data_IF_452721174292
#
_entry.id   IF_452721174292
#
_cell.length_a   1.000
_cell.length_b   1.000
_cell.length_c   1.000
_cell.angle_alpha   90.00
_cell.angle_beta   90.00
_cell.angle_gamma   90.00
#
_symmetry.space_group_name_H-M   'P 1'
#
loop_
_entity.id
_entity.type
_entity.pdbx_description
1 polymer ?
#
# COMPACT_ATOMS: atom_id res chain seq x y z
N UNK A 1 -103.53 45.23 37.44
CA UNK A 1 -103.35 44.38 38.72
C UNK A 1 -103.06 45.10 40.03
N UNK A 2 -103.81 45.62 41.02
CA UNK A 2 -104.89 45.42 41.14
C UNK A 2 -104.98 45.06 42.87
N UNK A 3 -105.29 45.88 44.08
CA UNK A 3 -105.34 45.51 44.52
C UNK A 3 -106.34 44.45 44.88
N UNK A 4 -106.92 43.82 46.24
CA UNK A 4 -107.50 44.64 47.28
C UNK A 4 -106.71 43.56 48.86
N UNK A 5 -107.05 44.31 49.80
CA UNK A 5 -107.73 45.13 50.57
C UNK A 5 -108.90 44.42 51.18
N UNK A 6 -108.99 43.73 52.58
CA UNK A 6 -110.10 43.98 53.29
C UNK A 6 -109.67 43.87 54.38
N UNK A 7 -110.20 45.11 55.36
CA UNK A 7 -111.88 44.59 56.30
C UNK A 7 -111.93 43.23 56.96
N UNK A 8 -112.73 43.44 58.54
CA UNK A 8 -113.51 44.09 59.17
C UNK A 8 -112.74 43.55 60.80
N UNK A 9 -112.78 44.35 61.96
CA UNK A 9 -113.96 46.30 62.27
C UNK A 9 -114.70 45.13 63.34
N UNK A 10 -115.04 45.94 64.26
CA UNK A 10 -116.00 45.62 65.58
C UNK A 10 -115.66 45.20 66.62
N UNK A 11 -116.03 44.96 68.24
CA UNK A 11 -116.61 46.69 69.05
C UNK A 11 -115.99 46.35 70.22
N UNK A 12 -116.57 47.54 70.77
CA UNK A 12 -116.50 48.55 70.98
C UNK A 12 -116.33 49.35 72.26
N UNK A 13 -116.12 50.88 72.76
CA UNK A 13 -116.89 51.55 72.92
C UNK A 13 -118.26 51.60 74.10
N UNK A 14 -118.41 52.59 74.68
CA UNK A 14 -118.90 53.29 75.78
C UNK A 14 -118.32 53.60 77.24
N UNK A 15 -117.88 54.31 77.77
CA UNK A 15 -117.78 55.77 77.70
C UNK A 15 -119.55 56.00 78.49
N UNK A 16 -118.73 57.54 79.69
CA UNK A 16 -120.36 58.06 80.10
C UNK A 16 -121.05 57.50 81.21
N UNK A 17 -121.54 58.07 82.54
CA UNK A 17 -121.78 59.49 82.79
C UNK A 17 -122.16 59.90 84.57
N UNK A 18 -121.64 60.50 84.78
CA UNK A 18 -122.13 61.21 86.00
C UNK A 18 -123.64 61.29 86.75
N UNK A 19 -124.10 60.77 87.54
CA UNK A 19 -124.66 61.47 88.44
C UNK A 19 -124.89 62.19 89.93
N UNK A 20 -125.24 62.97 90.28
CA UNK A 20 -124.84 63.48 91.87
C UNK A 20 -126.67 63.29 91.82
N UNK A 21 -126.47 62.54 93.32
CA UNK A 21 -127.98 62.98 94.07
C UNK A 21 -127.70 63.34 95.74
N UNK A 22 -127.35 64.66 96.22
CA UNK A 22 -127.66 65.29 97.22
C UNK A 22 -128.93 65.08 97.62
N UNK A 23 -129.24 64.38 98.38
CA UNK A 23 -130.79 65.04 99.15
C UNK A 23 -130.64 65.80 100.16
N UNK A 24 -129.90 66.84 100.64
CA UNK A 24 -130.88 67.18 101.98
C UNK A 24 -132.01 67.68 101.67
N UNK A 25 -132.81 66.60 102.98
CA UNK A 25 -133.74 67.84 103.59
C UNK A 25 -134.26 67.37 105.31
N UNK A 26 -134.33 67.57 106.19
CA UNK A 26 -134.83 68.82 106.63
C UNK A 26 -136.39 68.58 107.72
N UNK A 27 -136.25 68.93 108.85
CA UNK A 27 -137.53 69.43 109.60
C UNK A 27 -136.86 69.06 111.40
N UNK A 28 -136.49 70.44 111.48
CA UNK A 28 -137.46 71.27 112.43
C UNK A 28 -138.36 70.51 112.56
N UNK A 29 -139.46 70.68 114.17
CA UNK A 29 -139.32 72.10 115.11
C UNK A 29 -140.19 71.69 115.54
N UNK A 30 -140.31 71.36 117.55
CA UNK A 30 -141.20 71.95 118.42
C UNK A 30 -140.50 71.53 119.90
N UNK A 31 -140.45 72.71 121.17
CA UNK A 31 -141.81 72.84 121.93
C UNK A 31 -142.49 71.82 122.38
N UNK A 32 -142.82 71.35 123.77
CA UNK A 32 -142.81 72.61 124.68
C UNK A 32 -142.98 71.69 126.13
N UNK A 33 -142.87 72.14 127.45
CA UNK A 33 -143.09 72.26 128.69
C UNK A 33 -143.27 71.48 129.34
N UNK A 34 -143.87 71.27 130.58
CA UNK A 34 -144.83 70.87 131.21
C UNK A 34 -144.68 69.71 132.15
N UNK A 35 -144.20 69.89 133.43
CA UNK A 35 -144.06 68.59 135.27
C UNK A 35 -143.12 67.58 134.94
N UNK A 36 -142.58 68.28 135.97
CA UNK A 36 -142.65 66.81 137.32
C UNK A 36 -143.34 65.43 137.10
N UNK A 37 -142.16 64.16 136.74
CA UNK A 37 -142.87 63.08 137.19
C UNK A 37 -142.12 62.08 137.14
N UNK A 38 -141.17 61.55 138.03
CA UNK A 38 -140.24 60.61 138.52
C UNK A 38 -139.11 60.22 137.57
N UNK A 39 -137.71 60.95 137.42
CA UNK A 39 -136.78 61.36 136.95
C UNK A 39 -135.55 59.60 137.30
N UNK A 40 -136.66 58.60 137.65
CA UNK A 40 -135.64 57.56 137.99
C UNK A 40 -135.57 56.43 136.95
N UNK A 41 -136.69 56.52 136.45
CA UNK A 41 -136.55 54.93 135.40
C UNK A 41 -135.75 55.54 133.58
N UNK A 42 -135.64 56.98 133.44
CA UNK A 42 -135.82 57.27 131.90
C UNK A 42 -133.83 56.60 131.44
N UNK A 43 -133.29 57.64 132.75
CA UNK A 43 -131.77 57.86 132.86
C UNK A 43 -130.96 56.37 132.68
N UNK A 44 -131.92 54.95 132.88
CA UNK A 44 -131.82 53.67 132.57
C UNK A 44 -131.77 53.31 130.95
N UNK A 45 -132.55 53.60 130.65
CA UNK A 45 -133.00 53.56 128.96
C UNK A 45 -132.26 53.81 128.23
N UNK A 46 -131.76 55.48 127.90
CA UNK A 46 -130.43 55.91 127.55
C UNK A 46 -129.28 55.67 127.62
N UNK A 47 -129.04 55.01 128.85
CA UNK A 47 -127.56 54.18 129.02
C UNK A 47 -127.26 52.51 128.43
N UNK A 48 -128.42 52.19 128.35
CA UNK A 48 -128.39 51.06 127.52
C UNK A 48 -128.40 51.34 125.82
N UNK A 49 -129.26 52.21 125.22
CA UNK A 49 -129.65 52.55 124.06
C UNK A 49 -128.12 53.17 123.21
N UNK A 50 -127.61 53.86 124.12
CA UNK A 50 -126.01 53.83 123.90
C UNK A 50 -124.85 52.93 124.15
N UNK A 51 -124.95 52.38 125.25
CA UNK A 51 -124.33 50.96 125.12
C UNK A 51 -124.86 49.91 124.04
N UNK A 52 -126.20 49.89 123.76
CA UNK A 52 -126.08 48.69 122.50
C UNK A 52 -125.91 49.31 120.97
N UNK A 53 -125.74 50.87 120.71
CA UNK A 53 -125.15 51.31 119.59
C UNK A 53 -123.63 51.60 120.27
N UNK A 54 -123.11 51.19 121.07
CA UNK A 54 -121.72 50.95 121.19
C UNK A 54 -121.33 49.64 120.43
N UNK A 55 -122.00 48.61 121.16
CA UNK A 55 -121.61 47.59 121.18
C UNK A 55 -121.86 46.95 119.51
N UNK A 56 -122.90 47.53 118.79
CA UNK A 56 -123.13 47.71 117.52
C UNK A 56 -121.72 47.81 116.47
N UNK A 57 -121.04 48.85 116.92
CA UNK A 57 -120.09 49.78 116.19
C UNK A 57 -118.71 48.84 116.38
N UNK A 58 -118.80 48.18 117.86
CA UNK A 58 -117.63 47.82 118.19
C UNK A 58 -117.63 46.11 117.34
N UNK A 59 -119.01 45.64 117.07
CA UNK A 59 -119.01 44.46 116.74
C UNK A 59 -119.05 44.80 114.87
N UNK A 60 -119.14 45.92 114.54
CA UNK A 60 -118.78 45.98 113.25
C UNK A 60 -117.24 46.46 113.13
N UNK A 61 -116.59 46.75 114.08
CA UNK A 61 -115.09 46.82 113.98
C UNK A 61 -114.57 45.73 113.95
N UNK A 62 -115.36 44.70 114.44
CA UNK A 62 -114.61 43.13 114.55
C UNK A 62 -115.07 42.60 113.67
N UNK A 63 -115.91 43.33 112.93
CA UNK A 63 -116.53 42.12 111.58
C UNK A 63 -115.48 42.69 110.46
N UNK A 64 -114.82 44.42 110.31
CA UNK A 64 -113.80 44.97 109.49
C UNK A 64 -112.68 44.41 109.87
N UNK A 65 -112.52 44.56 111.31
CA UNK A 65 -110.91 43.45 111.59
C UNK A 65 -111.11 42.18 110.78
N UNK A 66 -111.87 41.38 110.75
CA UNK A 66 -111.73 40.11 110.19
C UNK A 66 -111.87 40.04 108.70
N UNK A 67 -112.60 41.11 108.18
CA UNK A 67 -112.25 41.53 106.87
C UNK A 67 -111.38 41.69 106.33
N UNK A 68 -110.51 42.64 106.89
CA UNK A 68 -108.75 43.14 106.61
C UNK A 68 -107.70 41.97 106.75
N UNK A 69 -108.25 41.23 108.05
CA UNK A 69 -107.35 39.90 108.16
C UNK A 69 -107.43 39.20 107.19
N UNK A 70 -108.62 38.37 106.71
CA UNK A 70 -109.31 37.74 105.33
C UNK A 70 -108.31 38.04 103.77
N UNK A 71 -108.56 39.64 103.83
CA UNK A 71 -108.10 40.22 102.77
C UNK A 71 -106.00 40.35 102.64
N UNK A 72 -106.00 40.47 104.07
CA UNK A 72 -104.21 40.24 103.94
C UNK A 72 -104.11 38.94 103.59
N UNK A 73 -104.34 37.81 104.21
CA UNK A 73 -104.05 36.89 103.67
C UNK A 73 -104.57 36.31 102.53
N UNK A 74 -105.53 36.59 101.73
CA UNK A 74 -105.67 36.58 100.30
C UNK A 74 -104.65 37.12 100.13
N UNK A 75 -104.27 38.00 100.23
CA UNK A 75 -103.26 39.09 99.47
C UNK A 75 -101.55 38.47 99.68
N UNK A 76 -101.38 37.74 100.78
CA UNK A 76 -100.12 36.60 100.88
C UNK A 76 -100.17 35.51 100.47
N UNK A 77 -101.20 34.89 100.27
CA UNK A 77 -101.06 33.91 98.98
C UNK A 77 -101.34 34.35 97.86
N UNK A 78 -101.66 35.27 97.25
CA UNK A 78 -101.51 35.81 96.08
C UNK A 78 -100.21 36.22 95.47
N UNK A 79 -99.60 37.15 96.54
CA UNK A 79 -98.30 37.12 96.19
C UNK A 79 -97.10 35.95 96.20
N UNK A 80 -97.34 34.84 97.44
CA UNK A 80 -97.09 33.47 97.06
C UNK A 80 -97.14 33.01 95.53
N UNK A 81 -98.15 32.73 95.32
CA UNK A 81 -98.74 32.01 94.12
C UNK A 81 -98.21 32.80 92.80
N UNK A 82 -97.92 34.23 92.60
CA UNK A 82 -97.37 34.97 91.75
C UNK A 82 -95.77 34.44 91.89
N UNK A 83 -95.20 34.77 92.74
CA UNK A 83 -93.93 34.22 92.82
C UNK A 83 -93.35 32.67 92.75
N UNK A 84 -94.38 31.76 92.61
CA UNK A 84 -94.20 30.57 92.77
C UNK A 84 -94.21 30.43 91.06
N UNK A 85 -95.01 31.24 90.46
CA UNK A 85 -95.87 31.31 89.15
C UNK A 85 -94.52 31.55 88.29
N UNK A 86 -94.00 32.98 88.65
CA UNK A 86 -92.22 33.42 88.35
C UNK A 86 -91.14 32.44 88.17
N UNK A 87 -91.05 31.18 89.43
CA UNK A 87 -90.52 30.55 89.68
C UNK A 87 -90.36 29.61 88.59
N UNK A 88 -91.69 28.90 88.57
CA UNK A 88 -91.76 28.39 87.82
C UNK A 88 -91.59 28.44 86.53
N UNK A 89 -92.05 29.79 85.81
CA UNK A 89 -91.54 30.22 84.55
C UNK A 89 -90.17 30.38 84.45
N UNK A 90 -89.56 31.08 85.48
CA UNK A 90 -87.80 30.98 85.12
C UNK A 90 -87.41 29.42 84.98
N UNK A 91 -87.55 28.57 85.99
CA UNK A 91 -87.12 26.95 86.20
C UNK A 91 -87.16 26.64 84.39
N UNK A 92 -88.56 27.06 83.78
CA UNK A 92 -89.20 26.18 82.48
C UNK A 92 -88.62 26.79 81.24
N UNK A 93 -88.11 28.23 81.02
CA UNK A 93 -88.85 29.00 80.07
C UNK A 93 -87.06 30.46 80.22
N UNK A 94 -86.50 30.09 80.81
CA UNK A 94 -85.09 31.19 81.32
C UNK A 94 -84.05 30.30 81.69
N UNK A 95 -84.10 29.05 81.19
CA UNK A 95 -82.88 27.98 81.64
C UNK A 95 -81.56 28.97 80.26
N UNK A 96 -79.95 28.39 81.07
CA UNK A 96 -78.77 28.85 80.41
C UNK A 96 -78.91 27.92 78.79
N UNK A 97 -79.74 26.66 79.21
CA UNK A 97 -79.06 25.79 77.84
C UNK A 97 -80.33 26.53 76.66
N UNK A 98 -81.61 27.17 76.90
CA UNK A 98 -82.61 27.60 76.14
C UNK A 98 -82.14 29.03 75.46
N UNK A 99 -80.67 29.54 75.74
CA UNK A 99 -80.15 30.76 75.53
C UNK A 99 -79.76 30.77 73.94
N UNK A 100 -80.29 31.86 72.96
CA UNK A 100 -79.90 32.02 71.61
C UNK A 100 -78.38 32.12 71.46
N UNK A 101 -76.99 32.43 72.40
CA UNK A 101 -75.83 32.25 72.32
C UNK A 101 -75.52 30.99 73.54
N UNK A 102 -76.08 29.91 73.82
CA UNK A 102 -75.81 28.86 74.46
C UNK A 102 -74.47 28.37 73.60
N UNK A 103 -74.40 27.95 72.15
CA UNK A 103 -73.83 27.50 71.59
C UNK A 103 -72.16 27.88 71.73
N UNK A 104 -72.30 29.57 72.11
CA UNK A 104 -71.08 30.38 72.16
C UNK A 104 -70.49 29.89 73.60
N UNK A 105 -71.15 29.70 74.42
CA UNK A 105 -71.21 30.07 76.04
C UNK A 105 -71.22 28.49 76.51
N UNK A 106 -71.56 27.41 75.73
CA UNK A 106 -71.53 26.08 75.91
C UNK A 106 -70.11 25.18 76.94
N UNK A 107 -69.73 25.38 77.85
CA UNK A 107 -68.81 24.86 78.59
C UNK A 107 -67.84 23.56 77.79
N UNK A 108 -68.82 22.82 77.41
CA UNK A 108 -68.33 21.51 76.29
C UNK A 108 -68.40 21.60 74.83
N UNK A 109 -68.35 23.20 74.25
CA UNK A 109 -68.38 23.32 73.11
C UNK A 109 -67.06 22.86 72.61
N UNK A 110 -65.48 22.88 73.32
CA UNK A 110 -64.69 22.38 72.53
C UNK A 110 -64.77 21.11 72.26
N UNK A 111 -65.06 20.00 73.19
CA UNK A 111 -65.24 18.44 73.04
C UNK A 111 -66.42 18.06 72.07
N UNK A 112 -67.60 18.87 71.31
CA UNK A 112 -68.24 18.54 70.80
C UNK A 112 -68.11 19.41 69.46
N UNK A 113 -67.02 20.15 69.29
CA UNK A 113 -66.42 20.77 67.93
C UNK A 113 -65.68 19.46 66.97
N UNK A 114 -65.25 19.63 65.67
CA UNK A 114 -64.85 18.71 65.00
C UNK A 114 -63.54 19.29 64.30
N UNK A 115 -61.95 18.05 64.39
CA UNK A 115 -61.22 18.87 63.94
C UNK A 115 -61.14 19.82 62.84
N UNK A 116 -60.53 20.42 62.49
CA UNK A 116 -60.77 21.31 61.49
C UNK A 116 -60.37 20.37 60.00
N UNK A 117 -59.65 19.25 59.86
CA UNK A 117 -59.13 18.31 58.85
C UNK A 117 -59.09 17.25 59.69
N UNK A 118 -60.31 16.32 59.04
CA UNK A 118 -60.38 14.51 59.47
C UNK A 118 -59.67 13.63 59.14
N UNK A 119 -59.16 14.07 57.64
CA UNK A 119 -58.22 13.09 56.68
C UNK A 119 -57.64 13.60 55.48
N UNK A 120 -56.85 13.35 54.71
CA UNK A 120 -56.31 14.11 53.64
C UNK A 120 -57.27 14.14 52.39
N UNK A 121 -58.49 13.31 52.63
CA UNK A 121 -59.58 13.56 51.65
C UNK A 121 -60.78 13.47 52.33
N UNK A 122 -60.79 14.67 53.54
CA UNK A 122 -61.80 15.23 53.85
C UNK A 122 -62.97 16.26 52.52
N UNK A 123 -63.93 16.10 52.43
CA UNK A 123 -64.31 16.84 51.21
C UNK A 123 -64.47 18.31 51.50
N UNK A 124 -64.84 18.31 53.49
CA UNK A 124 -65.03 19.92 53.95
C UNK A 124 -63.63 20.74 53.45
N UNK A 125 -62.47 20.40 53.26
CA UNK A 125 -61.24 20.84 53.23
C UNK A 125 -61.17 21.46 51.79
N UNK A 126 -61.77 22.63 51.37
CA UNK A 126 -61.43 22.91 50.30
C UNK A 126 -60.53 24.62 50.36
N UNK A 127 -60.21 24.62 48.79
CA UNK A 127 -58.94 25.32 48.56
C UNK A 127 -59.17 26.78 49.53
N UNK A 128 -60.28 27.67 49.89
CA UNK A 128 -60.50 28.56 50.78
C UNK A 128 -59.82 28.67 52.00
N UNK A 129 -60.52 27.08 52.45
CA UNK A 129 -60.16 27.07 53.82
C UNK A 129 -58.75 26.96 54.63
N UNK A 130 -57.74 26.76 53.57
CA UNK A 130 -55.87 26.42 53.99
C UNK A 130 -55.71 25.99 54.55
N UNK A 131 -56.54 24.82 54.60
CA UNK A 131 -56.36 23.07 55.41
C UNK A 131 -55.49 22.20 54.95
N UNK A 132 -55.25 21.86 53.41
CA UNK A 132 -54.59 21.22 52.82
C UNK A 132 -53.77 22.18 51.63
N UNK A 133 -52.70 21.84 51.50
CA UNK A 133 -51.68 22.53 50.62
C UNK A 133 -51.42 21.20 49.40
N UNK A 134 -51.55 21.42 48.36
CA UNK A 134 -50.91 20.73 47.32
C UNK A 134 -49.40 20.52 47.23
N UNK A 135 -48.78 20.84 47.82
CA UNK A 135 -47.37 20.94 48.29
C UNK A 135 -47.27 20.44 48.72
N UNK A 136 -47.86 20.10 49.93
CA UNK A 136 -47.42 19.05 51.02
C UNK A 136 -47.46 17.76 50.82
N UNK A 137 -46.49 17.27 49.68
CA UNK A 137 -46.54 16.47 49.29
C UNK A 137 -45.97 14.66 50.35
N UNK A 138 -47.07 13.95 50.98
CA UNK A 138 -47.50 13.33 51.71
C UNK A 138 -46.78 11.82 50.89
N UNK A 139 -46.26 11.59 49.75
CA UNK A 139 -45.74 10.91 49.23
C UNK A 139 -44.03 11.19 48.33
N UNK A 140 -43.87 12.18 49.09
CA UNK A 140 -42.44 12.63 49.08
C UNK A 140 -41.61 10.94 49.02
N UNK A 141 -41.71 10.56 50.72
CA UNK A 141 -40.76 9.46 50.37
C UNK A 141 -40.46 8.47 49.64
N UNK A 142 -41.56 8.24 49.08
CA UNK A 142 -41.79 7.21 48.13
C UNK A 142 -41.94 7.49 46.82
N UNK A 143 -42.14 8.55 46.23
CA UNK A 143 -41.36 9.28 45.18
C UNK A 143 -39.71 9.04 45.12
N UNK A 144 -39.32 9.33 46.05
CA UNK A 144 -37.40 9.48 46.31
C UNK A 144 -36.99 7.97 46.55
N UNK A 145 -37.54 7.58 47.02
CA UNK A 145 -37.24 5.57 47.06
C UNK A 145 -36.98 5.11 45.10
N UNK A 146 -38.66 5.36 44.43
CA UNK A 146 -38.34 4.82 43.66
C UNK A 146 -37.40 5.90 42.22
N UNK A 147 -37.25 6.73 42.37
CA UNK A 147 -36.14 8.11 41.81
C UNK A 147 -35.15 6.99 42.35
N UNK A 148 -34.57 6.77 43.20
CA UNK A 148 -33.34 6.32 43.62
C UNK A 148 -33.00 4.62 43.15
N UNK A 149 -34.04 3.99 42.61
CA UNK A 149 -34.12 2.79 42.50
C UNK A 149 -34.00 3.00 41.04
N UNK A 150 -34.57 3.94 39.96
CA UNK A 150 -34.76 3.98 38.75
C UNK A 150 -33.02 4.06 38.33
N UNK A 151 -32.96 5.15 39.18
CA UNK A 151 -30.91 6.04 38.76
C UNK A 151 -30.53 4.89 39.16
N UNK A 152 -30.47 3.75 40.28
CA UNK A 152 -29.65 2.70 40.82
C UNK A 152 -30.11 1.77 39.10
N UNK A 153 -30.57 1.29 38.97
CA UNK A 153 -30.73 0.61 37.72
C UNK A 153 -29.97 1.06 36.44
N UNK A 154 -30.62 2.26 36.00
CA UNK A 154 -29.36 2.88 35.21
C UNK A 154 -28.08 2.65 35.27
N UNK A 155 -27.43 3.16 36.52
CA UNK A 155 -26.09 3.27 36.80
C UNK A 155 -25.76 1.89 36.68
N UNK A 156 -26.08 0.69 37.07
CA UNK A 156 -25.78 -0.20 36.69
C UNK A 156 -25.72 -0.65 35.46
N UNK A 157 -26.64 -0.69 34.68
CA UNK A 157 -27.08 -0.73 33.10
C UNK A 157 -25.85 -0.52 32.47
N UNK A 158 -25.51 1.19 33.08
CA UNK A 158 -24.23 1.88 32.28
C UNK A 158 -22.90 1.31 32.60
N UNK A 159 -22.71 0.80 33.73
CA UNK A 159 -21.83 0.12 34.28
C UNK A 159 -21.31 -1.52 33.36
N UNK A 160 -22.63 -2.05 33.31
CA UNK A 160 -22.56 -3.73 32.33
C UNK A 160 -22.17 -2.76 30.62
N UNK A 161 -22.77 -2.05 30.54
CA UNK A 161 -22.48 -1.86 28.61
C UNK A 161 -21.02 -1.16 28.88
N UNK A 162 -20.91 -0.36 29.48
CA UNK A 162 -19.01 0.53 29.37
C UNK A 162 -17.88 -1.33 29.45
N UNK A 163 -18.49 -2.30 30.92
CA UNK A 163 -17.60 -3.01 30.95
C UNK A 163 -17.88 -3.85 29.82
N UNK A 164 -19.11 -4.39 29.01
CA UNK A 164 -18.82 -5.17 27.67
C UNK A 164 -18.07 -4.77 26.55
N UNK A 165 -18.32 -3.02 26.19
CA UNK A 165 -17.99 -2.26 25.44
C UNK A 165 -15.93 -2.53 25.12
N UNK A 166 -16.23 -2.10 26.38
CA UNK A 166 -14.55 -2.44 27.26
C UNK A 166 -13.86 -3.95 26.48
N UNK A 167 -14.70 -4.94 27.00
CA UNK A 167 -14.67 -6.16 26.90
C UNK A 167 -14.05 -6.76 25.40
N UNK A 168 -15.55 -5.94 24.71
CA UNK A 168 -15.30 -6.10 23.64
C UNK A 168 -14.29 -5.76 22.14
N UNK A 169 -13.67 -4.20 22.90
CA UNK A 169 -12.32 -3.64 22.44
C UNK A 169 -11.00 -4.42 22.40
N UNK A 170 -11.02 -5.10 24.56
CA UNK A 170 -9.75 -5.22 24.48
C UNK A 170 -9.82 -7.13 23.29
N UNK A 171 -10.64 -7.62 22.76
CA UNK A 171 -10.84 -8.63 22.14
C UNK A 171 -10.58 -8.38 20.73
N UNK A 172 -11.09 -7.47 20.52
CA UNK A 172 -10.47 -6.74 18.76
C UNK A 172 -9.01 -6.50 18.85
N UNK A 173 -8.46 -5.92 19.71
CA UNK A 173 -7.03 -5.07 19.78
C UNK A 173 -6.16 -6.64 20.25
N UNK A 174 -6.57 -7.55 21.13
CA UNK A 174 -6.08 -9.00 21.17
C UNK A 174 -5.90 -9.65 19.76
N UNK A 175 -7.14 -9.84 19.04
CA UNK A 175 -7.43 -10.21 17.84
C UNK A 175 -6.42 -9.56 16.23
N UNK A 176 -6.43 -8.22 16.66
CA UNK A 176 -5.91 -7.52 15.86
C UNK A 176 -3.98 -7.61 15.80
N UNK A 177 -3.70 -7.81 17.13
CA UNK A 177 -2.04 -7.80 17.79
C UNK A 177 -1.87 -9.32 17.15
N UNK A 178 -2.46 -10.67 17.55
CA UNK A 178 -2.36 -11.89 16.70
C UNK A 178 -1.88 -11.64 15.35
N UNK A 179 -3.47 -11.12 14.74
CA UNK A 179 -3.53 -11.23 13.19
C UNK A 179 -1.96 -10.43 12.74
N UNK A 180 -1.55 -9.11 13.09
CA UNK A 180 -0.07 -8.44 12.76
C UNK A 180 1.00 -9.41 12.90
N UNK A 181 1.10 -10.34 14.18
CA UNK A 181 1.79 -11.06 14.58
C UNK A 181 2.34 -12.04 13.46
N UNK A 182 1.27 -12.97 12.72
CA UNK A 182 0.49 -14.00 12.06
C UNK A 182 1.31 -13.25 10.54
N UNK A 183 1.11 -11.85 10.15
CA UNK A 183 1.45 -11.72 9.00
C UNK A 183 2.78 -11.18 8.73
N UNK A 184 3.62 -10.35 10.05
CA UNK A 184 5.30 -10.51 10.30
C UNK A 184 5.66 -12.10 10.21
N UNK A 185 5.26 -12.82 10.64
CA UNK A 185 5.70 -14.67 10.72
C UNK A 185 5.46 -14.85 9.00
N UNK A 186 4.78 -14.49 8.51
CA UNK A 186 4.22 -15.01 7.18
C UNK A 186 5.25 -14.23 6.22
N UNK A 187 5.60 -13.13 6.40
CA UNK A 187 6.49 -11.89 5.99
C UNK A 187 8.05 -12.50 6.07
N UNK A 188 8.31 -12.91 7.03
CA UNK A 188 9.67 -13.62 7.71
C UNK A 188 9.50 -15.25 6.66
N UNK A 189 9.07 -15.85 6.72
CA UNK A 189 9.04 -17.01 5.97
C UNK A 189 9.27 -16.88 4.67
N UNK A 190 8.63 -16.00 4.27
CA UNK A 190 8.13 -15.71 2.54
C UNK A 190 9.91 -15.13 1.65
N UNK A 191 10.02 -14.47 2.94
CA UNK A 191 11.53 -13.72 2.42
C UNK A 191 12.35 -14.70 2.97
N UNK A 192 12.61 -15.18 3.90
CA UNK A 192 13.17 -16.66 3.74
C UNK A 192 13.56 -17.72 2.84
N UNK A 193 12.45 -18.14 2.15
CA UNK A 193 12.23 -18.84 0.99
C UNK A 193 12.72 -18.08 -0.16
N UNK A 194 12.45 -16.96 -0.40
CA UNK A 194 12.92 -16.05 -1.21
C UNK A 194 14.50 -16.13 -1.20
N UNK A 195 14.98 -15.67 -0.59
CA UNK A 195 16.49 -16.06 -0.34
C UNK A 195 17.25 -17.17 -0.60
N UNK A 196 16.87 -18.25 0.03
CA UNK A 196 16.87 -19.52 -0.45
C UNK A 196 16.49 -20.20 -1.96
N UNK A 197 15.73 -19.75 -2.44
CA UNK A 197 15.44 -19.32 -3.62
C UNK A 197 16.45 -18.97 -4.65
N UNK A 198 16.53 -17.94 -4.29
CA UNK A 198 17.72 -16.95 -5.14
C UNK A 198 19.00 -17.45 -4.72
N UNK A 199 19.58 -18.22 -3.57
CA UNK A 199 20.63 -19.04 -3.69
C UNK A 199 21.02 -20.29 -4.42
N UNK A 200 19.68 -20.83 -4.14
CA UNK A 200 19.39 -22.25 -5.27
C UNK A 200 19.66 -21.83 -6.72
N UNK A 201 18.90 -20.61 -7.16
CA UNK A 201 19.17 -20.27 -8.72
C UNK A 201 20.62 -19.76 -9.11
N UNK A 202 21.40 -19.00 -8.34
CA UNK A 202 22.83 -18.61 -8.12
C UNK A 202 24.03 -19.66 -8.50
N UNK A 203 23.67 -21.38 -7.75
CA UNK A 203 23.99 -22.09 -7.32
C UNK A 203 23.74 -22.83 -8.63
N UNK A 204 22.68 -22.97 -9.00
CA UNK A 204 22.26 -23.32 -10.86
C UNK A 204 22.70 -23.01 -11.97
N UNK A 205 23.18 -21.53 -11.63
CA UNK A 205 23.66 -20.76 -12.42
C UNK A 205 25.16 -21.04 -12.67
N UNK A 206 25.82 -20.70 -11.70
CA UNK A 206 27.18 -20.90 -11.94
C UNK A 206 27.37 -22.65 -12.02
N UNK A 207 27.06 -23.84 -11.75
CA UNK A 207 27.10 -25.11 -12.20
C UNK A 207 27.25 -25.40 -13.37
N UNK A 208 25.73 -24.16 -13.92
CA UNK A 208 25.60 -24.11 -15.28
C UNK A 208 26.77 -23.89 -16.19
N UNK A 209 27.45 -22.40 -15.65
CA UNK A 209 28.28 -21.88 -16.80
C UNK A 209 29.67 -22.51 -16.28
N UNK A 210 29.74 -23.07 -15.25
CA UNK A 210 30.92 -24.27 -15.23
C UNK A 210 30.90 -25.36 -16.20
N UNK A 211 30.02 -25.98 -16.05
CA UNK A 211 29.19 -27.15 -17.19
C UNK A 211 29.82 -26.75 -18.18
N UNK A 212 29.63 -25.53 -19.04
CA UNK A 212 29.76 -24.83 -20.54
C UNK A 212 31.44 -24.33 -20.46
N UNK A 213 31.40 -23.78 -19.19
CA UNK A 213 33.21 -23.72 -19.68
C UNK A 213 34.06 -24.75 -19.45
N UNK A 214 33.60 -25.88 -19.41
CA UNK A 214 34.75 -27.16 -19.45
C UNK A 214 34.27 -27.94 -20.64
N UNK A 215 33.10 -27.90 -20.84
CA UNK A 215 32.65 -28.53 -22.48
C UNK A 215 33.38 -27.40 -23.41
N UNK A 216 33.42 -26.00 -23.35
CA UNK A 216 34.09 -25.11 -24.58
C UNK A 216 35.53 -25.41 -24.57
N UNK A 217 35.93 -25.38 -23.40
CA UNK A 217 37.76 -26.03 -22.83
C UNK A 217 38.00 -27.56 -23.99
N UNK A 218 37.36 -28.62 -23.81
CA UNK A 218 37.21 -30.02 -24.22
C UNK A 218 36.92 -29.86 -25.91
N UNK A 219 36.02 -28.79 -26.23
CA UNK A 219 35.86 -28.49 -27.78
C UNK A 219 37.22 -27.87 -28.18
N UNK A 220 37.68 -26.72 -27.90
CA UNK A 220 38.77 -26.32 -28.24
C UNK A 220 40.21 -26.90 -27.68
N UNK A 221 40.46 -28.00 -27.07
CA UNK A 221 40.90 -28.60 -27.38
C UNK A 221 41.12 -29.80 -28.34
N UNK A 222 40.08 -30.39 -28.75
CA UNK A 222 39.37 -31.30 -29.59
C UNK A 222 39.80 -30.49 -31.37
N UNK A 223 39.55 -29.22 -31.13
CA UNK A 223 40.07 -28.11 -32.17
C UNK A 223 41.30 -28.26 -32.25
N UNK A 224 41.77 -28.04 -31.60
CA UNK A 224 43.60 -27.69 -31.73
C UNK A 224 44.31 -29.22 -32.57
N UNK A 225 43.64 -30.22 -31.39
CA UNK A 225 44.47 -31.62 -31.70
C UNK A 225 43.29 -31.81 -33.74
N UNK A 226 43.04 -31.94 -33.56
CA UNK A 226 42.16 -31.97 -35.10
C UNK A 226 43.49 -30.85 -35.87
N UNK A 227 43.45 -29.45 -35.40
CA UNK A 227 44.15 -29.28 -36.60
C UNK A 227 45.53 -29.05 -36.80
N UNK A 228 46.29 -29.88 -35.44
CA UNK A 228 47.27 -30.08 -35.23
C UNK A 228 47.78 -31.67 -36.13
N UNK A 229 46.45 -32.40 -36.75
CA UNK A 229 46.26 -33.61 -37.68
C UNK A 229 46.62 -32.91 -39.02
N UNK A 230 45.54 -32.08 -38.96
CA UNK A 230 44.88 -31.13 -40.34
C UNK A 230 46.88 -30.80 -40.76
N UNK A 231 47.21 -29.83 -40.05
CA UNK A 231 48.39 -29.29 -40.00
C UNK A 231 49.89 -30.28 -40.31
N UNK A 232 49.91 -31.90 -39.91
CA UNK A 232 50.44 -32.53 -39.80
C UNK A 232 50.23 -33.51 -41.35
N UNK A 233 48.95 -33.12 -41.60
CA UNK A 233 48.94 -34.26 -43.13
C UNK A 233 49.14 -33.58 -44.13
N UNK A 234 48.89 -32.35 -44.21
CA UNK A 234 48.96 -31.18 -45.28
C UNK A 234 50.76 -31.26 -45.45
N UNK A 235 51.70 -31.03 -43.98
CA UNK A 235 53.02 -31.28 -43.93
C UNK A 235 53.41 -32.47 -45.45
N UNK A 236 52.99 -33.40 -44.62
CA UNK A 236 53.30 -34.70 -45.00
C UNK A 236 52.98 -35.13 -46.40
N UNK A 237 51.73 -34.60 -47.03
CA UNK A 237 50.94 -34.46 -48.35
C UNK A 237 52.19 -33.17 -49.11
N UNK A 238 52.44 -31.96 -48.75
CA UNK A 238 53.43 -31.40 -49.32
C UNK A 238 55.00 -32.42 -49.60
N UNK A 239 55.44 -32.87 -48.31
CA UNK A 239 56.46 -33.33 -48.41
C UNK A 239 56.59 -34.98 -49.06
N UNK A 240 55.62 -35.65 -49.31
CA UNK A 240 55.53 -36.70 -50.67
C UNK A 240 54.78 -36.05 -52.07
N UNK A 241 54.61 -34.64 -52.17
CA UNK A 241 54.24 -34.28 -53.00
C UNK A 241 55.44 -34.00 -54.08
N UNK A 242 55.13 -34.18 -55.29
CA UNK A 242 56.28 -34.24 -56.68
C UNK A 242 56.91 -32.62 -56.65
N UNK A 243 56.26 -31.78 -56.25
CA UNK A 243 57.61 -30.48 -55.71
C UNK A 243 58.57 -30.65 -55.19
N UNK A 244 58.07 -31.24 -53.96
CA UNK A 244 59.16 -31.10 -53.15
C UNK A 244 60.13 -32.47 -52.97
N UNK A 245 59.32 -33.50 -53.45
CA UNK A 245 60.66 -34.71 -53.89
C UNK A 245 61.40 -34.49 -55.21
N UNK A 246 60.84 -33.74 -55.76
CA UNK A 246 61.41 -33.39 -57.28
C UNK A 246 61.55 -34.21 -58.40
N UNK A 247 60.30 -35.41 -57.89
CA UNK A 247 59.90 -36.54 -58.99
C UNK A 247 60.40 -36.46 -60.03
N UNK A 248 61.29 -37.17 -61.02
CA UNK A 248 61.65 -37.33 -62.34
C UNK A 248 60.73 -37.86 -63.17
N UNK A 249 59.55 -38.29 -62.79
CA UNK A 249 58.16 -39.19 -63.60
C UNK A 249 57.25 -38.18 -64.03
N UNK A 250 57.65 -36.63 -63.27
CA UNK A 250 56.49 -35.84 -64.08
C UNK A 250 57.01 -35.05 -65.21
N UNK A 251 58.25 -34.90 -65.25
CA UNK A 251 58.64 -34.95 -67.21
C UNK A 251 57.57 -35.88 -67.64
N UNK A 252 57.87 -36.82 -67.84
CA UNK A 252 57.02 -37.84 -68.61
C UNK A 252 55.66 -37.42 -68.76
N UNK A 253 55.89 -37.63 -70.89
CA UNK A 253 54.39 -37.08 -70.94
C UNK A 253 53.47 -38.40 -71.41
N UNK A 254 52.26 -37.70 -70.75
CA UNK A 254 51.12 -39.05 -71.42
C UNK A 254 50.84 -39.37 -72.74
N UNK A 255 51.85 -38.66 -73.94
CA UNK A 255 51.54 -39.36 -75.14
C UNK A 255 52.71 -40.24 -75.58
N UNK A 256 53.46 -40.60 -74.54
CA UNK A 256 54.21 -41.62 -74.43
C UNK A 256 55.76 -41.42 -73.88
N UNK A 257 56.60 -42.05 -73.50
CA UNK A 257 57.67 -42.71 -72.49
C UNK A 257 59.19 -41.93 -73.34
N UNK A 258 58.64 -41.45 -74.53
CA UNK A 258 59.95 -41.33 -75.71
C UNK A 258 59.97 -39.39 -75.51
N UNK A 259 58.90 -38.86 -74.97
CA UNK A 259 58.32 -37.27 -75.00
C UNK A 259 58.58 -36.88 -73.42
N UNK A 260 59.18 -35.77 -73.43
CA UNK A 260 59.23 -34.71 -72.14
C UNK A 260 58.73 -33.41 -72.37
N UNK A 261 57.81 -33.36 -71.19
CA UNK A 261 57.06 -32.06 -71.13
C UNK A 261 58.53 -30.89 -70.81
N UNK A 262 58.60 -29.86 -71.49
CA UNK A 262 59.51 -29.50 -71.76
C UNK A 262 59.72 -28.42 -70.44
N UNK A 263 58.80 -27.63 -69.99
CA UNK A 263 58.65 -27.21 -68.78
C UNK A 263 59.20 -27.71 -67.44
N UNK A 264 58.80 -29.17 -67.50
CA UNK A 264 59.11 -30.22 -66.45
C UNK A 264 60.41 -31.06 -66.56
N UNK A 265 61.41 -30.97 -67.72
CA UNK A 265 62.55 -31.44 -67.69
C UNK A 265 63.49 -31.13 -66.64
N UNK A 266 64.20 -32.16 -65.70
CA UNK A 266 65.37 -31.70 -64.28
C UNK A 266 66.78 -31.98 -65.11
N UNK A 267 66.79 -32.46 -66.42
CA UNK A 267 67.82 -33.13 -66.96
C UNK A 267 67.80 -34.78 -67.44
N UNK A 268 68.87 -35.52 -67.70
CA UNK A 268 68.76 -36.73 -67.95
C UNK A 268 68.70 -37.72 -67.00
N UNK A 269 68.10 -38.89 -66.75
CA UNK A 269 68.25 -39.72 -65.74
C UNK A 269 69.29 -40.49 -65.79
N UNK A 270 69.79 -40.99 -64.69
CA UNK A 270 71.54 -41.47 -64.05
C UNK A 270 72.26 -42.34 -64.98
N UNK A 271 70.72 -43.10 -65.52
CA UNK A 271 70.65 -44.84 -65.99
C UNK A 271 71.55 -44.13 -68.23
N UNK A 272 71.14 -43.25 -68.17
CA UNK A 272 71.14 -42.47 -69.42
C UNK A 272 72.78 -41.62 -69.60
N UNK A 273 72.70 -40.92 -68.90
CA UNK A 273 74.27 -40.72 -68.60
C UNK A 273 75.43 -41.67 -68.51
N UNK A 274 74.96 -42.47 -67.61
CA UNK A 274 76.16 -44.02 -67.35
C UNK A 274 76.16 -44.24 -68.88
N UNK A 275 75.12 -44.78 -69.83
CA UNK A 275 75.14 -45.02 -71.49
C UNK A 275 75.85 -43.82 -71.99
N UNK A 276 75.45 -42.65 -72.10
CA UNK A 276 76.53 -42.03 -72.50
C UNK A 276 78.11 -42.10 -72.39
N UNK A 277 78.42 -41.96 -70.87
CA UNK A 277 79.30 -42.24 -70.55
C UNK A 277 80.68 -43.49 -70.93
N UNK A 278 79.49 -44.41 -71.34
CA UNK A 278 80.45 -45.93 -71.63
C UNK A 278 80.30 -45.66 -73.48
N UNK A 279 79.20 -45.12 -74.02
CA UNK A 279 79.51 -44.57 -75.17
C UNK A 279 80.55 -43.51 -75.87
N UNK A 280 80.76 -42.50 -74.97
CA UNK A 280 82.38 -41.72 -75.15
C UNK A 280 83.73 -42.72 -74.67
N UNK A 281 83.45 -43.85 -73.87
CA UNK A 281 84.65 -44.67 -73.59
C UNK A 281 85.10 -45.67 -74.63
N UNK A 282 83.76 -45.90 -75.27
CA UNK A 282 83.89 -46.68 -76.47
C UNK A 282 84.33 -45.61 -77.87
N UNK A 283 84.26 -44.92 -78.15
CA UNK A 283 84.26 -43.54 -78.79
C UNK A 283 85.99 -42.99 -78.99
N UNK A 284 86.17 -43.58 -77.57
CA UNK A 284 87.90 -43.33 -77.11
C UNK A 284 88.66 -44.14 -77.50
N UNK A 285 88.08 -45.71 -77.39
CA UNK A 285 88.82 -47.09 -77.60
C UNK A 285 89.07 -47.20 -79.37
N UNK A 286 87.81 -46.64 -80.23
CA UNK A 286 87.88 -46.75 -81.65
C UNK A 286 88.90 -45.32 -82.06
N UNK A 287 88.67 -44.12 -81.28
CA UNK A 287 89.72 -43.66 -81.73
C UNK A 287 91.12 -43.70 -81.37
N UNK A 288 91.33 -44.29 -80.43
CA UNK A 288 93.16 -44.88 -80.38
C UNK A 288 93.35 -46.10 -81.73
N UNK A 289 92.10 -47.08 -81.71
CA UNK A 289 92.43 -48.20 -82.78
C UNK A 289 92.98 -47.52 -83.86
N UNK A 290 91.88 -46.36 -84.63
CA UNK A 290 92.07 -45.63 -85.77
C UNK A 290 93.30 -44.54 -85.84
N UNK A 291 94.03 -43.94 -85.04
CA UNK A 291 95.41 -43.75 -85.10
C UNK A 291 96.19 -44.25 -85.01
N UNK A 292 96.31 -45.67 -84.76
CA UNK A 292 97.36 -46.62 -84.34
C UNK A 292 97.02 -47.59 -86.09
N UNK A 293 96.09 -47.71 -86.60
CA UNK A 293 95.56 -48.02 -88.20
C UNK A 293 96.18 -46.59 -89.42
N UNK A 294 96.57 -45.40 -89.06
CA UNK A 294 97.13 -44.67 -89.02
C UNK A 294 98.48 -44.16 -89.15
N UNK A 295 98.94 -43.99 -87.83
CA UNK A 295 100.60 -44.48 -87.74
C UNK A 295 101.44 -45.87 -88.55
N UNK A 296 100.61 -46.54 -88.44
CA UNK A 296 101.01 -47.78 -89.20
C UNK A 296 100.71 -47.37 -91.03
N UNK A 297 100.18 -46.64 -91.39
CA UNK A 297 99.88 -46.46 -92.88
C UNK A 297 101.01 -45.73 -93.24
N UNK A 298 101.23 -44.17 -92.22
CA UNK A 298 102.54 -43.25 -92.59
C UNK A 298 103.59 -43.95 -92.13
N UNK A 299 103.47 -44.65 -91.59
CA UNK A 299 105.20 -45.84 -91.08
C UNK A 299 105.32 -46.69 -92.26
N UNK A 300 104.03 -47.24 -93.72
CA UNK A 300 104.63 -48.16 -94.81
C UNK A 300 105.04 -46.88 -95.47
N UNK A 301 104.39 -45.97 -95.78
CA UNK A 301 104.44 -44.70 -96.59
C UNK A 301 105.84 -44.06 -96.31
N UNK A 302 106.34 -44.02 -95.58
CA UNK A 302 107.97 -43.56 -95.01
C UNK A 302 108.55 -44.56 -95.57
N UNK A 303 108.29 -45.64 -95.35
CA UNK A 303 108.87 -47.34 -96.04
C UNK A 303 109.51 -46.86 -97.39
N UNK A 304 108.11 -46.74 -97.86
CA UNK A 304 108.03 -46.45 -99.44
C UNK A 304 108.91 -45.54 -100.04
N UNK A 305 108.67 -44.30 -99.39
CA UNK A 305 109.89 -43.22 -99.57
C UNK A 305 111.41 -43.12 -99.49
N UNK A 306 111.49 -43.77 -98.45
CA UNK A 306 113.09 -44.43 -98.48
C UNK A 306 113.59 -45.33 -99.14
N UNK A 307 112.81 -45.91 -99.83
CA UNK A 307 113.07 -47.13 -100.60
C UNK A 307 113.05 -46.61 -102.09
N UNK A 308 112.13 -45.56 -102.60
CA UNK A 308 111.94 -44.53 -103.26
C UNK A 308 113.56 -43.84 -103.73
N UNK A 309 113.68 -43.07 -102.80
CA UNK A 309 114.83 -42.09 -102.53
C UNK A 309 116.41 -42.65 -102.36
N UNK A 310 116.26 -44.50 -102.28
CA UNK A 310 117.73 -44.90 -102.01
C UNK A 310 117.37 -44.98 -103.93
N UNK A 311 116.11 -45.90 -104.39
CA UNK A 311 116.59 -46.08 -105.46
C UNK A 311 117.34 -44.66 -106.56
N UNK A 312 116.57 -43.48 -106.30
CA UNK A 312 116.38 -42.57 -106.85
C UNK A 312 118.50 -42.40 -106.91
N UNK A 313 119.15 -42.13 -105.72
CA UNK A 313 120.41 -42.49 -105.30
C UNK A 313 121.39 -43.09 -105.73
N UNK A 314 120.87 -44.41 -106.34
CA UNK A 314 121.42 -45.35 -106.75
C UNK A 314 122.02 -45.26 -108.51
N UNK A 315 120.59 -44.99 -108.84
CA UNK A 315 120.58 -44.31 -110.64
C UNK A 315 121.11 -42.99 -110.42
N UNK A 316 121.44 -42.03 -109.63
CA UNK A 316 121.74 -41.03 -110.18
C UNK A 316 123.58 -41.30 -109.79
N UNK A 317 124.15 -42.38 -109.03
CA UNK A 317 125.45 -42.52 -108.70
C UNK A 317 125.94 -43.41 -110.30
N UNK A 318 125.04 -44.61 -110.89
CA UNK A 318 125.31 -45.02 -112.27
C UNK A 318 125.38 -44.04 -113.67
N UNK A 319 124.35 -43.20 -113.66
CA UNK A 319 124.95 -42.04 -114.52
C UNK A 319 125.93 -41.09 -114.53
N UNK A 320 126.44 -41.00 -113.23
CA UNK A 320 127.53 -40.08 -112.70
C UNK A 320 129.13 -40.81 -113.18
N UNK A 321 128.86 -42.33 -113.21
CA UNK A 321 129.69 -43.29 -113.20
C UNK A 321 129.96 -43.37 -115.18
N UNK A 322 128.89 -43.18 -116.12
CA UNK A 322 128.63 -42.93 -117.24
C UNK A 322 129.18 -42.05 -117.65
N UNK A 323 128.79 -40.58 -117.51
CA UNK A 323 129.13 -39.37 -117.77
C UNK A 323 130.67 -39.34 -117.31
N UNK A 324 131.28 -39.70 -116.29
CA UNK A 324 132.69 -39.51 -116.25
C UNK A 324 133.52 -40.77 -117.58
N UNK A 325 133.04 -41.52 -117.66
CA UNK A 325 133.81 -42.53 -118.84
C UNK A 325 133.10 -42.29 -120.22
N UNK A 326 132.28 -41.03 -120.39
CA UNK A 326 131.96 -40.69 -121.84
C UNK A 326 132.84 -39.13 -121.61
N UNK A 327 133.23 -38.43 -120.47
CA UNK A 327 133.92 -37.48 -120.32
C UNK A 327 135.57 -37.76 -120.56
N UNK A 328 135.68 -39.05 -120.34
CA UNK A 328 137.33 -39.29 -120.94
C UNK A 328 137.23 -40.10 -121.76
N UNK A 329 136.55 -40.80 -122.72
CA UNK A 329 136.60 -41.13 -123.96
C UNK A 329 136.64 -39.39 -124.73
N UNK A 330 135.31 -38.08 -124.63
CA UNK A 330 135.88 -37.21 -125.14
C UNK A 330 137.65 -36.54 -124.71
N UNK A 331 138.47 -36.65 -124.20
CA UNK A 331 139.21 -36.11 -123.60
C UNK A 331 140.22 -36.88 -124.39
N UNK A 332 140.48 -37.91 -124.78
CA UNK A 332 141.31 -38.89 -125.90
C UNK A 332 140.75 -38.19 -127.10
N UNK A 333 139.87 -38.12 -127.65
CA UNK A 333 139.60 -38.02 -129.21
C UNK A 333 139.98 -36.69 -129.23
N UNK A 334 139.60 -35.77 -128.08
CA UNK A 334 140.07 -33.80 -127.90
C UNK A 334 142.03 -33.75 -128.14
N UNK A 335 142.36 -34.87 -127.71
CA UNK A 335 143.51 -35.10 -127.95
C UNK A 335 144.36 -35.02 -129.29
N UNK A 336 143.51 -36.58 -129.92
CA UNK A 336 143.82 -36.66 -131.39
C UNK A 336 143.67 -35.72 -132.17
N UNK A 337 142.38 -34.54 -131.99
CA UNK A 337 142.03 -33.44 -132.69
C UNK A 337 142.83 -32.34 -132.45
N UNK A 338 143.16 -32.04 -131.57
CA UNK A 338 144.28 -31.24 -131.28
C UNK A 338 145.78 -31.31 -132.03
N UNK A 339 145.89 -32.62 -132.44
CA UNK A 339 147.24 -32.43 -132.86
C UNK A 339 146.99 -32.34 -134.89
N UNK A 340 145.90 -32.46 -135.06
CA UNK A 340 145.07 -32.44 -136.32
C UNK A 340 145.10 -30.80 -136.88
N UNK A 341 144.64 -30.09 -135.44
CA UNK A 341 144.30 -29.02 -136.11
C UNK A 341 145.16 -28.06 -136.01
N UNK A 342 145.98 -28.28 -135.25
CA UNK A 342 147.85 -27.67 -135.49
C UNK A 342 148.40 -27.52 -136.53
N UNK A 343 148.20 -28.61 -137.64
CA UNK A 343 148.97 -28.71 -138.76
C UNK A 343 147.73 -27.71 -140.21
N UNK A 344 146.50 -27.55 -139.42
CA UNK A 344 146.36 -26.50 -140.52
C UNK A 344 146.31 -25.08 -140.72
N UNK A 345 146.16 -24.22 -139.31
CA UNK A 345 146.02 -22.77 -138.88
C UNK A 345 147.00 -22.15 -139.55
N UNK A 346 148.03 -22.36 -140.45
CA UNK A 346 149.17 -21.46 -140.66
C UNK A 346 148.70 -20.77 -142.09
N UNK A 347 147.44 -20.86 -142.55
CA UNK A 347 146.98 -20.42 -143.95
C UNK A 347 145.88 -19.16 -144.09
N UNK A 348 145.71 -18.40 -142.83
CA UNK A 348 144.45 -17.46 -143.27
C UNK A 348 144.48 -15.69 -142.67
N UNK A 349 145.44 -14.64 -143.50
CA UNK A 349 144.61 -13.52 -142.68
C UNK A 349 144.99 -12.85 -144.08
N UNK A 350 144.07 -11.80 -143.80
CA UNK A 350 143.97 -10.63 -144.89
C UNK A 350 143.60 -9.35 -144.08
N UNK A 351 143.88 -7.69 -144.43
CA UNK A 351 143.84 -6.75 -144.21
C UNK A 351 143.86 -5.88 -145.37
N UNK A 352 142.24 -5.19 -145.12
CA UNK A 352 141.77 -4.09 -146.03
C UNK A 352 142.52 -2.78 -146.20
N UNK A 353 142.32 -2.27 -147.12
CA UNK A 353 143.29 -1.29 -148.12
C UNK A 353 142.60 0.12 -147.59
N UNK A 354 143.13 1.67 -147.72
CA UNK A 354 142.48 2.57 -146.80
C UNK A 354 141.83 3.57 -148.21
N UNK A 355 141.69 2.97 -149.10
CA UNK A 355 140.17 3.57 -149.61
C UNK A 355 139.10 3.63 -148.51
N UNK A 356 139.15 2.79 -148.15
CA UNK A 356 138.25 2.69 -146.39
C UNK A 356 138.18 4.12 -145.49
N UNK A 357 139.02 4.92 -145.57
CA UNK A 357 139.11 5.96 -144.49
C UNK A 357 138.58 7.03 -145.41
N UNK A 358 138.49 7.30 -146.22
CA UNK A 358 138.00 8.34 -147.19
C UNK A 358 136.55 8.50 -147.36
N UNK A 359 135.37 7.77 -146.82
CA UNK A 359 134.44 7.52 -147.05
C UNK A 359 133.47 8.17 -145.90
N UNK A 360 133.99 9.12 -145.17
CA UNK A 360 133.05 9.96 -144.11
C UNK A 360 133.79 11.49 -143.41
N UNK A 361 132.34 11.87 -143.51
CA UNK A 361 132.22 13.58 -143.08
C UNK A 361 132.67 14.64 -144.62
N UNK A 362 132.28 14.43 -145.60
CA UNK A 362 131.99 14.78 -147.04
C UNK A 362 130.63 16.13 -147.34
N UNK A 363 129.97 16.37 -146.98
CA UNK A 363 129.15 16.89 -147.05
C UNK A 363 127.95 17.47 -145.78
N UNK A 364 127.76 18.84 -145.46
CA UNK A 364 127.04 19.35 -144.42
C UNK A 364 125.54 19.50 -144.70
N UNK A 365 124.67 18.74 -144.08
CA UNK A 365 123.50 18.75 -144.24
C UNK A 365 122.32 18.85 -142.47
#
# INVERSE_FOLDING_TARGET
MELPTFMLCFCGCLGFSWQNTCQTDSSQTARSNVESGNTGNCLFLQITFKSLKWLVLANEMKKNDKIMCMLERQQKNDIRNINKAICEFQKNFQKPETRREFDLSDPEALKKDRPARLSDNDPRCTVSGLQKFMGEDLNYNQRMKFQKEQLREWSLQQQRDWKNALADQKFADDLYDKNRIELDQKIMEQQRREEENRRAVCAATKDFNRAQAAELAERRKLEKDQKMKDDMDEISSLLQGDLLSENPEQAVSSFGRHRVIPDRWKGMNRDQLMAIRYSQQQQVLEKLRLKEEEDRRDAEWDRQNIQAARAQLVLEQHQQRQIRERRRALDTINAELSQEQKAKEEAYSNFPTGQYYAQFNTTSR
#
